data_IF_765392558104
#
_entry.id   IF_765392558104
#
_cell.length_a   1.000
_cell.length_b   1.000
_cell.length_c   1.000
_cell.angle_alpha   90.00
_cell.angle_beta   90.00
_cell.angle_gamma   90.00
#
_symmetry.space_group_name_H-M   'P 1'
#
loop_
_entity.id
_entity.type
_entity.pdbx_description
1 polymer ?
#
# COMPACT_ATOMS: atom_id res chain seq x y z
N UNK A 1 -18.56 -9.28 -9.30
CA UNK A 1 -17.01 -9.20 -10.16
C UNK A 1 -15.95 -8.82 -9.09
N UNK A 2 -14.73 -9.56 -9.70
CA UNK A 2 -13.76 -8.92 -8.64
C UNK A 2 -12.80 -8.21 -9.81
N UNK A 3 -12.17 -7.32 -9.95
CA UNK A 3 -11.38 -6.62 -10.10
C UNK A 3 -9.76 -6.62 -9.58
N UNK A 4 -8.53 -7.00 -9.90
CA UNK A 4 -7.62 -6.88 -9.87
C UNK A 4 -6.88 -5.80 -10.40
N UNK A 5 -6.06 -4.88 -9.61
CA UNK A 5 -5.83 -3.21 -9.52
C UNK A 5 -4.17 -3.45 -9.81
N UNK A 6 -2.94 -2.98 -10.67
CA UNK A 6 -1.70 -2.32 -10.61
C UNK A 6 -2.01 -0.97 -9.91
N UNK A 7 -1.69 -0.96 -8.27
CA UNK A 7 -1.42 0.46 -7.33
C UNK A 7 -0.47 0.78 -7.23
N UNK A 8 0.12 2.20 -7.86
CA UNK A 8 1.26 2.59 -7.17
C UNK A 8 0.85 3.99 -6.29
N UNK A 9 1.81 4.16 -5.01
CA UNK A 9 2.09 4.64 -4.21
C UNK A 9 2.56 5.72 -3.88
N UNK A 10 2.43 6.89 -3.69
CA UNK A 10 3.37 8.17 -4.03
C UNK A 10 4.07 8.26 -2.53
N UNK A 11 5.32 8.90 -2.36
CA UNK A 11 5.24 9.78 -1.54
C UNK A 11 5.74 9.38 0.26
N UNK A 12 5.31 7.49 -0.13
CA UNK A 12 5.87 7.05 0.93
C UNK A 12 7.69 6.76 1.38
N UNK A 13 7.82 7.27 2.61
CA UNK A 13 9.36 7.73 3.13
C UNK A 13 9.70 5.83 3.28
N UNK A 14 11.14 5.69 2.71
CA UNK A 14 11.82 4.69 2.32
C UNK A 14 12.33 3.99 3.43
N UNK A 15 12.32 4.10 4.97
CA UNK A 15 11.72 3.40 5.89
C UNK A 15 10.33 2.85 6.64
N UNK A 16 9.33 3.57 5.92
CA UNK A 16 8.25 2.99 6.08
C UNK A 16 7.35 1.86 4.89
N UNK A 17 7.99 1.38 4.38
CA UNK A 17 7.97 0.47 3.05
C UNK A 17 7.57 -0.67 3.67
N UNK A 18 6.45 -1.02 3.59
CA UNK A 18 5.59 -2.38 4.49
C UNK A 18 4.13 -2.99 4.02
N UNK A 19 3.90 -3.96 3.72
CA UNK A 19 2.79 -4.52 3.13
C UNK A 19 1.48 -3.81 3.85
N UNK A 20 2.16 -3.82 5.66
CA UNK A 20 0.68 -3.25 6.38
C UNK A 20 0.56 -1.99 5.88
N UNK A 21 1.27 -1.10 6.18
CA UNK A 21 1.55 0.58 5.75
C UNK A 21 0.58 0.38 4.26
N UNK A 22 0.83 -0.39 3.18
CA UNK A 22 0.11 -0.07 2.38
C UNK A 22 -1.65 -0.62 1.91
N UNK A 23 -1.92 -2.05 3.20
CA UNK A 23 -2.74 -2.29 3.85
C UNK A 23 -3.69 -1.04 4.32
N UNK A 24 -2.94 -0.24 5.16
CA UNK A 24 -4.13 0.68 5.95
C UNK A 24 -4.24 2.02 5.11
N UNK A 25 -3.53 2.41 4.44
CA UNK A 25 -3.72 3.45 3.27
C UNK A 25 -4.63 2.86 2.37
N UNK A 26 -5.35 1.44 2.05
CA UNK A 26 -6.21 0.85 0.65
C UNK A 26 -7.59 0.65 1.67
N UNK A 27 -7.47 0.50 3.13
CA UNK A 27 -8.37 0.31 3.66
C UNK A 27 -9.28 -1.20 3.59
N UNK A 28 -10.51 -1.22 3.35
CA UNK A 28 -11.58 -2.20 2.67
C UNK A 28 -11.47 -2.11 1.85
N UNK A 29 -11.29 -1.28 0.47
CA UNK A 29 -11.85 -1.04 -0.77
C UNK A 29 -10.86 -1.69 -1.44
N UNK A 30 -9.43 -2.75 -0.85
CA UNK A 30 -8.73 -3.44 -1.87
C UNK A 30 -7.88 -4.44 -1.07
N UNK A 31 -7.89 -5.40 -1.56
CA UNK A 31 -6.93 -6.48 -0.66
C UNK A 31 -5.89 -6.69 -1.20
N UNK A 32 -4.71 -6.01 -0.57
CA UNK A 32 -3.41 -6.73 -1.70
C UNK A 32 -3.24 -8.35 -1.52
N UNK A 33 -2.87 -8.47 -2.92
CA UNK A 33 -2.20 -9.68 -3.24
C UNK A 33 -0.58 -9.64 -3.09
N UNK A 34 -0.18 -8.96 -4.10
CA UNK A 34 1.65 -9.34 -4.01
C UNK A 34 2.32 -7.69 -4.02
N UNK A 35 3.12 -7.63 -3.51
CA UNK A 35 4.05 -6.22 -4.03
C UNK A 35 5.01 -7.03 -4.74
N UNK A 36 5.15 -5.92 -5.84
CA UNK A 36 6.06 -5.56 -7.26
C UNK A 36 7.39 -6.16 -7.01
N UNK A 37 8.02 -7.27 -7.67
CA UNK A 37 8.84 -7.40 -7.87
C UNK A 37 10.43 -6.10 -7.85
N UNK A 38 10.40 -5.90 -8.41
CA UNK A 38 11.06 -3.76 -8.26
C UNK A 38 11.32 -3.53 -6.97
N UNK A 39 10.33 -3.36 -6.29
CA UNK A 39 10.35 -3.00 -4.57
C UNK A 39 11.20 -4.29 -3.68
N UNK A 40 11.93 -5.06 -4.15
CA UNK A 40 12.77 -6.08 -3.65
C UNK A 40 14.23 -5.59 -4.25
N UNK A 41 14.51 -4.99 -5.68
CA UNK A 41 15.47 -4.43 -5.75
C UNK A 41 16.40 -3.32 -4.84
N UNK A 42 15.07 -2.93 -4.40
CA UNK A 42 15.43 -1.28 -3.84
C UNK A 42 15.62 -0.20 -4.83
N UNK A 43 15.70 -0.34 -6.37
CA UNK A 43 16.52 0.58 -7.27
C UNK A 43 15.49 1.52 -7.72
N UNK A 44 13.87 1.57 -7.97
CA UNK A 44 13.16 2.38 -7.65
C UNK A 44 12.19 2.34 -6.70
N UNK A 45 12.56 3.57 -5.90
CA UNK A 45 12.31 3.83 -4.16
C UNK A 45 11.20 5.26 -4.70
N UNK A 46 11.03 5.45 -5.91
CA UNK A 46 9.65 6.90 -6.18
C UNK A 46 8.14 6.65 -5.71
N UNK A 47 7.76 4.95 -6.09
CA UNK A 47 6.49 5.04 -6.26
C UNK A 47 6.77 3.31 -5.39
N UNK A 48 5.94 3.14 -4.25
CA UNK A 48 5.01 1.94 -3.87
C UNK A 48 4.47 0.68 -4.52
N UNK A 49 5.05 0.34 -5.53
CA UNK A 49 3.87 -0.68 -6.22
C UNK A 49 3.60 -2.27 -5.92
N UNK A 50 2.04 -1.86 -5.63
CA UNK A 50 1.28 -3.57 -5.52
C UNK A 50 0.01 -3.93 -6.26
N UNK A 51 0.07 -5.31 -6.43
CA UNK A 51 -1.02 -5.61 -6.87
C UNK A 51 -2.30 -5.97 -5.92
N UNK A 52 -3.79 -5.10 -6.08
CA UNK A 52 -4.63 -5.54 -4.96
C UNK A 52 -5.62 -6.09 -5.54
N UNK A 53 -6.91 -7.20 -4.99
CA UNK A 53 -7.97 -7.22 -5.36
C UNK A 53 -8.86 -5.98 -5.21
N UNK A 54 -9.59 -5.01 -5.75
CA UNK A 54 -10.60 -4.24 -5.51
C UNK A 54 -12.45 -4.86 -5.58
N UNK A 55 -13.34 -4.29 -4.91
CA UNK A 55 -14.27 -4.45 -4.93
C UNK A 55 -14.83 -3.17 -6.15
N UNK A 56 -14.24 -2.00 -5.61
CA UNK A 56 -14.41 -1.49 -6.41
C UNK A 56 -13.56 -0.01 -6.35
N UNK A 57 -12.51 0.27 -7.63
CA UNK A 57 -11.50 1.48 -8.09
C UNK A 57 -11.82 2.25 -7.74
N UNK A 58 -13.22 2.99 -7.76
CA UNK A 58 -13.43 3.93 -7.44
C UNK A 58 -13.43 5.02 -6.40
N UNK A 59 -13.78 3.75 -5.25
CA UNK A 59 -13.94 3.74 -3.97
C UNK A 59 -12.74 4.49 -3.23
N UNK A 60 -12.08 3.99 -4.11
CA UNK A 60 -9.99 3.99 -3.93
C UNK A 60 -9.43 5.55 -3.46
N UNK A 61 -9.53 5.80 -2.14
CA UNK A 61 -8.83 7.51 -1.85
C UNK A 61 -7.60 8.13 -2.78
N UNK A 62 -7.82 8.53 -3.56
CA UNK A 62 -6.52 9.32 -4.35
C UNK A 62 -5.58 10.07 -3.83
N UNK A 63 -5.74 9.91 -2.07
CA UNK A 63 -5.26 11.03 -1.00
C UNK A 63 -5.42 10.97 0.38
N UNK A 64 -4.03 10.43 1.16
CA UNK A 64 -3.61 9.85 2.50
C UNK A 64 -2.81 10.81 3.12
N UNK A 65 -2.67 10.20 4.43
CA UNK A 65 -2.22 11.40 5.24
C UNK A 65 -1.48 9.80 6.09
N UNK A 66 -0.23 9.58 5.89
CA UNK A 66 0.61 8.56 6.27
C UNK A 66 1.36 9.30 7.77
N UNK A 67 1.06 8.61 8.63
CA UNK A 67 1.45 8.86 10.45
C UNK A 67 3.03 8.06 10.44
N UNK A 68 4.24 8.20 10.39
CA UNK A 68 5.27 7.37 11.04
C UNK A 68 5.97 7.61 11.82
N UNK A 69 6.41 7.12 12.93
CA UNK A 69 6.92 7.03 14.46
C UNK A 69 8.09 7.59 14.29
N UNK A 70 8.46 8.90 14.54
CA UNK A 70 10.21 9.61 14.02
C UNK A 70 10.90 8.46 14.83
N UNK A 71 12.13 8.33 14.07
CA UNK A 71 12.87 7.11 14.37
C UNK A 71 13.99 7.73 15.37
N UNK A 72 14.36 7.21 16.05
CA UNK A 72 15.06 7.47 17.75
C UNK A 72 16.10 8.10 17.14
N UNK A 73 16.55 9.02 17.48
CA UNK A 73 17.86 9.57 17.60
C UNK A 73 19.11 8.93 18.37
N UNK A 74 20.16 8.46 17.66
CA UNK A 74 21.31 8.07 17.69
C UNK A 74 21.88 9.10 18.73
N UNK A 75 21.89 8.87 20.17
CA UNK A 75 22.82 9.73 20.83
C UNK A 75 23.44 9.07 21.15
N UNK A 76 25.08 9.70 20.78
CA UNK A 76 26.17 8.72 21.56
C UNK A 76 25.97 8.88 23.17
N UNK A 77 25.23 9.21 24.05
CA UNK A 77 25.37 9.67 25.30
C UNK A 77 23.48 9.36 26.13
N UNK A 78 23.42 7.97 26.04
CA UNK A 78 21.72 7.61 26.85
C UNK A 78 21.32 8.34 27.67
N UNK A 79 22.71 9.48 28.30
CA UNK A 79 21.38 10.10 29.57
C UNK A 79 21.06 11.67 28.78
N UNK A 80 21.61 12.12 27.48
CA UNK A 80 21.22 12.84 26.89
C UNK A 80 20.09 12.68 25.78
N UNK A 81 19.46 11.57 25.70
CA UNK A 81 17.93 11.28 25.73
C UNK A 81 17.05 12.34 26.39
N UNK A 82 16.87 13.01 25.70
CA UNK A 82 15.86 13.79 25.93
C UNK A 82 14.50 12.93 25.21
N UNK A 83 13.89 12.45 26.37
CA UNK A 83 12.49 11.67 26.31
C UNK A 83 11.89 12.63 25.13
N UNK A 84 12.27 12.74 23.50
CA UNK A 84 11.50 12.60 22.35
C UNK A 84 10.54 12.34 22.44
N UNK A 85 9.39 13.15 22.56
CA UNK A 85 8.20 12.29 22.87
C UNK A 85 8.07 11.82 21.63
N UNK A 86 7.16 10.25 21.21
CA UNK A 86 7.40 9.82 19.88
C UNK A 86 6.63 10.49 19.24
N UNK A 87 7.32 11.56 18.56
CA UNK A 87 6.41 12.46 17.47
C UNK A 87 6.25 11.46 16.22
N UNK A 88 5.26 11.95 15.97
CA UNK A 88 4.35 11.04 14.37
C UNK A 88 4.64 12.17 13.36
N UNK A 89 5.94 11.70 12.20
CA UNK A 89 5.74 12.36 10.72
C UNK A 89 5.09 12.19 10.27
N UNK A 90 4.17 13.45 10.00
CA UNK A 90 2.91 13.37 8.57
C UNK A 90 3.70 13.35 7.20
N UNK A 91 3.13 12.22 6.05
CA UNK A 91 3.91 12.18 4.68
C UNK A 91 2.43 12.08 4.22
N UNK A 92 2.24 13.53 3.08
CA UNK A 92 1.40 13.14 2.13
C UNK A 92 1.46 12.46 1.29
N UNK A 93 0.61 11.38 1.03
CA UNK A 93 0.53 10.41 -0.66
C UNK A 93 -0.27 10.20 -1.13
N UNK A 94 -0.35 9.99 -2.24
CA UNK A 94 -1.13 9.96 -3.26
C UNK A 94 -1.44 8.25 -3.97
N UNK A 95 -2.37 8.08 -3.99
CA UNK A 95 -2.69 6.82 -4.45
C UNK A 95 -2.94 6.56 -6.08
N UNK A 96 -2.69 6.22 -7.00
CA UNK A 96 -2.94 5.95 -8.36
C UNK A 96 -3.36 4.64 -8.78
N UNK A 97 -4.56 4.39 -9.34
CA UNK A 97 -5.16 3.34 -9.85
C UNK A 97 -4.55 2.62 -11.21
N UNK A 98 -3.53 1.83 -11.50
CA UNK A 98 -2.96 1.46 -12.46
C UNK A 98 -3.90 0.75 -14.13
N UNK A 99 -3.37 -0.38 -13.96
CA UNK A 99 -4.24 -1.20 -14.84
C UNK A 99 -5.26 -2.20 -14.17
N UNK A 100 -6.52 -1.89 -14.92
CA UNK A 100 -7.55 -2.95 -14.22
C UNK A 100 -7.54 -4.01 -15.06
N UNK A 101 -8.07 -5.33 -14.38
CA UNK A 101 -8.18 -6.79 -14.91
C UNK A 101 -9.14 -7.18 -14.25
N UNK A 102 -10.41 -7.38 -14.73
CA UNK A 102 -11.93 -7.77 -14.75
C UNK A 102 -11.64 -9.33 -14.70
N UNK A 103 -11.66 -10.05 -13.73
CA UNK A 103 -12.57 -11.46 -13.55
C UNK A 103 -13.86 -11.78 -13.18
N UNK A 104 -14.27 -12.38 -14.61
CA UNK A 104 -15.81 -12.89 -13.57
C UNK A 104 -15.59 -14.40 -14.11
N UNK A 105 -16.18 -15.04 -13.40
CA UNK A 105 -16.34 -16.48 -13.05
C UNK A 105 -16.67 -17.19 -14.42
N UNK A 106 -16.19 -18.08 -15.02
CA UNK A 106 -17.34 -18.48 -15.79
C UNK A 106 -17.86 -18.84 -15.67
N UNK A 107 -19.34 -19.11 -16.32
CA UNK A 107 -20.49 -19.60 -16.42
C UNK A 107 -20.72 -20.65 -16.32
N UNK A 108 -21.37 -20.96 -15.16
CA UNK A 108 -22.12 -22.49 -14.70
C UNK A 108 -23.08 -22.90 -15.13
N UNK A 109 -23.11 -22.57 -16.42
CA UNK A 109 -24.33 -23.40 -17.19
C UNK A 109 -24.07 -24.88 -18.24
N UNK A 110 -23.05 -25.14 -18.34
CA UNK A 110 -22.87 -26.18 -19.06
C UNK A 110 -22.59 -28.07 -18.15
N UNK A 111 -22.78 -27.76 -16.87
CA UNK A 111 -23.34 -29.03 -16.15
C UNK A 111 -24.87 -29.56 -15.77
N UNK A 112 -25.49 -29.40 -16.61
CA UNK A 112 -26.37 -30.01 -16.33
C UNK A 112 -27.33 -30.58 -18.06
N UNK A 113 -26.20 -31.48 -18.42
CA UNK A 113 -26.97 -32.22 -20.00
C UNK A 113 -27.46 -33.78 -19.16
N UNK A 114 -28.66 -33.67 -19.01
CA UNK A 114 -28.86 -35.23 -18.35
C UNK A 114 -28.97 -36.01 -20.46
#
# INVERSE_FOLDING_TARGET
>A
MRVQVDVMIEGVPSHAWAQEMAAELLGSACLIESLAPEMASREDMSLFKLRAWCVDPEEVSVFRRLWVPEPPEVAPDPAARRASFRQLLEYPVFIHIGRLRVFSPPDVETCIGI
#
